data_IF_846582075337
#
_entry.id   IF_846582075337
#
_cell.length_a   1.000
_cell.length_b   1.000
_cell.length_c   1.000
_cell.angle_alpha   90.00
_cell.angle_beta   90.00
_cell.angle_gamma   90.00
#
_symmetry.space_group_name_H-M   'P 1'
#
loop_
_entity.id
_entity.type
_entity.pdbx_description
1 polymer ?
#
# COMPACT_ATOMS: atom_id res chain seq x y z
N UNK A 1 -10.85 30.14 -3.33
CA UNK A 1 -11.25 28.46 -3.30
C UNK A 1 -12.07 28.04 -4.73
N UNK A 2 -10.58 27.66 -5.00
CA UNK A 2 -10.70 27.14 -6.58
C UNK A 2 -10.99 25.97 -6.98
N UNK A 3 -12.08 25.30 -7.23
CA UNK A 3 -12.39 23.67 -7.22
C UNK A 3 -12.01 23.44 -8.31
N UNK A 4 -10.81 22.60 -8.56
CA UNK A 4 -10.45 22.00 -9.49
C UNK A 4 -11.29 20.49 -9.50
N UNK A 5 -12.75 20.50 -10.47
CA UNK A 5 -13.03 19.12 -10.49
C UNK A 5 -12.26 18.07 -11.43
N UNK A 6 -11.43 17.68 -10.50
CA UNK A 6 -10.45 16.64 -11.41
C UNK A 6 -11.93 15.77 -11.45
N UNK A 7 -12.01 15.45 -12.95
CA UNK A 7 -12.61 14.06 -12.80
C UNK A 7 -11.97 12.70 -12.76
N UNK A 8 -12.80 11.76 -11.54
CA UNK A 8 -12.49 11.13 -10.93
C UNK A 8 -11.73 9.70 -11.57
N UNK A 9 -11.64 9.41 -12.83
CA UNK A 9 -11.39 8.63 -14.01
C UNK A 9 -10.35 8.78 -14.22
N UNK A 10 -9.57 7.79 -14.32
CA UNK A 10 -8.19 7.60 -15.03
C UNK A 10 -8.42 7.33 -16.42
N UNK A 11 -7.79 8.14 -17.13
CA UNK A 11 -7.88 7.89 -18.10
C UNK A 11 -6.87 7.33 -18.87
N UNK A 12 -6.58 6.20 -19.70
CA UNK A 12 -5.18 5.44 -20.67
C UNK A 12 -5.47 6.30 -21.95
N UNK A 13 -4.23 6.36 -22.47
CA UNK A 13 -4.01 6.21 -23.96
C UNK A 13 -4.01 5.32 -24.30
N UNK A 14 -5.24 5.17 -25.57
CA UNK A 14 -5.03 4.04 -26.53
C UNK A 14 -3.92 3.57 -27.29
N UNK A 15 -3.78 2.56 -27.35
CA UNK A 15 -2.64 1.76 -28.19
C UNK A 15 -2.63 0.65 -28.19
N UNK A 16 -1.57 -0.14 -28.58
CA UNK A 16 -1.38 -1.35 -28.84
C UNK A 16 -2.07 -2.34 -27.70
N UNK A 17 -2.23 -1.60 -26.12
CA UNK A 17 -3.04 -2.51 -25.30
C UNK A 17 -4.50 -2.94 -25.56
N UNK A 18 -4.56 -1.78 -26.02
CA UNK A 18 -6.23 -1.38 -26.29
C UNK A 18 -6.72 -2.80 -27.57
N UNK A 19 -5.98 -3.03 -27.98
CA UNK A 19 -6.01 -4.00 -29.49
C UNK A 19 -5.79 -5.34 -28.70
N UNK A 20 -5.19 -5.46 -27.70
CA UNK A 20 -4.69 -6.48 -27.11
C UNK A 20 -6.18 -7.11 -25.79
N UNK A 21 -6.47 -5.88 -25.26
CA UNK A 21 -7.56 -6.36 -24.55
C UNK A 21 -8.76 -6.38 -25.25
N UNK A 22 -9.05 -5.96 -26.48
CA UNK A 22 -10.18 -6.43 -27.05
C UNK A 22 -9.90 -7.83 -27.81
N UNK A 23 -8.90 -8.09 -28.39
CA UNK A 23 -8.32 -9.57 -28.31
C UNK A 23 -8.27 -10.74 -27.29
N UNK A 24 -8.23 -10.15 -26.10
CA UNK A 24 -8.27 -11.11 -25.09
C UNK A 24 -9.67 -10.87 -24.78
N UNK A 25 -10.47 -10.70 -25.13
CA UNK A 25 -11.83 -10.70 -24.79
C UNK A 25 -12.83 -11.15 -25.75
N UNK A 26 -12.09 -11.26 -26.95
CA UNK A 26 -12.73 -11.92 -27.89
C UNK A 26 -12.50 -13.75 -27.51
N UNK A 27 -11.15 -13.84 -27.00
CA UNK A 27 -10.81 -15.37 -26.56
C UNK A 27 -11.07 -15.97 -25.68
N UNK A 28 -11.52 -14.95 -24.51
CA UNK A 28 -12.09 -15.32 -22.90
C UNK A 28 -13.50 -15.64 -23.10
N UNK A 29 -14.03 -16.93 -22.70
CA UNK A 29 -15.12 -17.45 -22.52
C UNK A 29 -15.71 -16.84 -21.47
N UNK A 30 -16.46 -15.74 -21.21
CA UNK A 30 -17.15 -15.15 -20.64
C UNK A 30 -16.54 -13.15 -20.38
N UNK A 31 -15.87 -12.94 -21.58
CA UNK A 31 -15.31 -11.73 -21.62
C UNK A 31 -14.48 -11.50 -20.48
N UNK A 32 -14.11 -10.13 -20.32
CA UNK A 32 -13.02 -9.40 -19.68
C UNK A 32 -13.24 -7.90 -18.93
N UNK A 33 -12.73 -8.12 -17.95
CA UNK A 33 -12.97 -6.65 -17.18
C UNK A 33 -11.88 -6.10 -17.61
N UNK A 34 -11.83 -4.99 -18.38
CA UNK A 34 -10.59 -4.37 -19.28
C UNK A 34 -10.43 -3.07 -17.92
N UNK A 35 -11.71 -2.66 -17.36
CA UNK A 35 -11.29 -1.71 -15.97
C UNK A 35 -10.62 -2.32 -14.85
N UNK A 36 -10.88 -3.76 -14.69
CA UNK A 36 -10.50 -4.50 -13.43
C UNK A 36 -8.67 -4.81 -13.59
N UNK A 37 -8.77 -4.87 -14.84
CA UNK A 37 -7.12 -5.46 -15.25
C UNK A 37 -6.99 -3.84 -15.24
N UNK A 38 -7.22 -2.70 -15.57
CA UNK A 38 -6.18 -1.48 -15.53
C UNK A 38 -5.74 -0.96 -13.86
N UNK A 39 -6.66 -1.42 -13.39
CA UNK A 39 -6.67 -1.24 -11.69
C UNK A 39 -5.89 -2.15 -11.10
N UNK A 40 -5.87 -3.50 -11.43
CA UNK A 40 -5.08 -4.44 -10.73
C UNK A 40 -3.66 -4.35 -11.25
N UNK A 41 -3.35 -3.75 -12.59
CA UNK A 41 -2.67 -3.78 -13.28
C UNK A 41 -1.59 -2.15 -12.50
N UNK A 42 -2.19 -1.22 -12.57
CA UNK A 42 -1.67 -0.04 -11.71
C UNK A 42 -1.01 0.01 -10.72
N UNK A 43 -1.88 -1.15 -9.90
CA UNK A 43 -1.68 -1.22 -8.18
C UNK A 43 -0.21 -2.19 -8.24
N UNK A 44 -0.87 -3.11 -9.15
CA UNK A 44 1.41 -4.01 -9.17
C UNK A 44 2.05 -2.96 -9.69
N UNK A 45 1.91 -2.00 -10.78
CA UNK A 45 3.30 -1.47 -11.37
C UNK A 45 3.60 -0.21 -10.09
N UNK A 46 2.62 0.37 -9.51
CA UNK A 46 2.66 0.89 -8.46
C UNK A 46 4.20 0.42 -7.25
N UNK A 47 3.29 -0.71 -7.00
CA UNK A 47 4.36 -1.64 -5.78
C UNK A 47 5.55 -1.97 -6.36
N UNK A 48 5.56 -2.19 -7.93
CA UNK A 48 6.86 -2.71 -8.40
C UNK A 48 7.69 -1.70 -8.37
N UNK A 49 7.56 -0.14 -8.55
CA UNK A 49 8.13 0.80 -8.78
C UNK A 49 8.84 1.12 -7.09
N UNK A 50 8.51 1.07 -6.56
CA UNK A 50 9.20 1.07 -4.58
C UNK A 50 10.37 0.29 -4.16
N UNK A 51 11.28 1.00 -4.35
CA UNK A 51 12.14 0.69 -3.73
C UNK A 51 11.90 0.44 -1.98
N UNK A 52 12.97 -0.35 -1.71
CA UNK A 52 13.21 -0.39 0.03
C UNK A 52 13.35 0.71 0.75
N UNK A 53 13.23 1.92 0.45
CA UNK A 53 13.51 3.43 1.09
C UNK A 53 11.80 3.70 0.59
N UNK A 54 11.65 3.73 -0.27
CA UNK A 54 10.21 4.32 -0.62
C UNK A 54 8.96 3.57 -0.09
N UNK A 55 9.52 2.44 0.56
CA UNK A 55 8.53 1.82 1.18
C UNK A 55 8.52 2.01 2.58
N UNK A 56 9.48 2.27 2.85
CA UNK A 56 10.23 2.80 4.48
C UNK A 56 9.08 4.39 4.12
N UNK A 57 9.27 5.31 3.61
CA UNK A 57 8.68 5.92 3.68
C UNK A 57 7.51 5.98 3.51
N UNK A 58 6.65 5.56 2.82
CA UNK A 58 5.21 5.45 2.89
C UNK A 58 4.78 5.01 3.76
N UNK A 59 5.58 3.76 4.73
CA UNK A 59 4.93 3.56 6.35
C UNK A 59 4.93 4.81 6.75
N UNK A 60 6.24 5.59 7.13
CA UNK A 60 6.21 6.81 7.94
C UNK A 60 5.67 7.23 8.29
N UNK A 61 4.81 7.41 6.95
CA UNK A 61 3.77 8.66 6.56
C UNK A 61 2.36 8.17 6.96
N UNK A 62 2.02 6.79 6.75
CA UNK A 62 0.69 6.17 7.17
C UNK A 62 1.19 6.57 8.57
N UNK A 63 1.68 6.06 9.60
CA UNK A 63 1.88 6.09 11.21
C UNK A 63 1.81 7.21 11.26
N UNK A 64 2.14 8.20 10.89
CA UNK A 64 1.78 9.79 11.01
C UNK A 64 0.19 10.52 11.05
N UNK A 65 -0.34 9.64 10.19
CA UNK A 65 -1.58 9.78 9.72
C UNK A 65 -1.62 10.41 8.06
N UNK A 66 -0.24 10.97 7.67
CA UNK A 66 -0.46 12.05 6.57
C UNK A 66 -1.04 11.05 5.68
N UNK A 67 -1.11 9.83 5.12
CA UNK A 67 -1.98 9.35 4.45
C UNK A 67 -3.00 8.40 4.90
N UNK A 68 -4.13 7.74 4.43
CA UNK A 68 -5.26 6.81 4.93
C UNK A 68 -4.71 5.55 4.52
N UNK A 69 -4.96 4.58 5.29
CA UNK A 69 -4.71 3.09 5.51
C UNK A 69 -4.92 3.15 3.93
N UNK A 70 -6.26 2.84 3.27
CA UNK A 70 -6.34 2.52 1.69
C UNK A 70 -5.39 2.85 0.78
N UNK A 71 -4.51 4.03 1.02
CA UNK A 71 -3.68 4.32 0.20
C UNK A 71 -2.43 3.55 0.44
N UNK A 72 -1.90 3.60 1.69
CA UNK A 72 -0.73 2.50 2.22
C UNK A 72 -1.10 0.83 1.61
N UNK A 73 -2.33 1.09 2.01
CA UNK A 73 -2.57 -1.01 1.11
C UNK A 73 -2.06 -0.92 -0.39
N UNK A 74 -2.70 0.21 -0.75
CA UNK A 74 -2.76 0.01 -2.38
C UNK A 74 -1.12 -0.08 -2.45
N UNK A 75 -0.40 0.65 -2.00
CA UNK A 75 1.04 0.95 -2.11
C UNK A 75 2.29 -0.79 -1.57
N UNK A 76 2.05 -0.69 -0.12
CA UNK A 76 2.87 -1.43 0.68
C UNK A 76 1.65 -2.92 0.31
N UNK A 77 0.78 -3.12 0.52
CA UNK A 77 -0.17 -4.98 0.47
C UNK A 77 0.03 -5.03 1.48
N UNK A 78 0.04 -6.50 1.86
CA UNK A 78 0.67 -7.26 3.16
C UNK A 78 1.93 -7.13 3.78
N UNK A 79 3.02 -5.95 2.88
CA UNK A 79 4.04 -5.56 3.88
C UNK A 79 3.61 -4.82 4.52
N UNK A 80 2.13 -4.26 4.54
CA UNK A 80 1.70 -3.20 5.73
C UNK A 80 1.68 -3.74 6.98
N UNK A 81 1.07 -4.98 7.02
CA UNK A 81 0.88 -5.99 8.33
C UNK A 81 2.00 -6.45 8.79
N UNK A 82 2.88 -7.00 7.92
CA UNK A 82 4.32 -6.98 8.78
C UNK A 82 5.15 -6.37 9.20
N UNK A 83 4.92 -4.99 8.49
CA UNK A 83 5.70 -4.01 9.21
C UNK A 83 4.55 -2.95 10.60
N UNK A 84 3.57 -3.20 11.24
CA UNK A 84 3.09 -3.24 11.82
C UNK A 84 3.36 -4.06 13.06
N UNK A 85 3.24 -5.55 12.54
CA UNK A 85 3.28 -6.68 13.42
C UNK A 85 4.81 -6.91 14.04
N UNK A 86 5.87 -6.23 13.32
CA UNK A 86 7.44 -6.09 13.63
C UNK A 86 7.41 -5.20 14.85
N UNK A 87 6.78 -3.76 14.52
CA UNK A 87 6.56 -2.49 15.05
C UNK A 87 6.07 -3.30 16.53
N UNK A 88 4.70 -3.82 16.47
CA UNK A 88 4.29 -4.24 17.97
C UNK A 88 5.46 -5.10 18.86
N UNK A 89 5.20 -6.18 18.03
CA UNK A 89 6.70 -6.75 18.88
C UNK A 89 7.72 -6.33 19.28
N UNK A 90 8.65 -5.44 18.59
CA UNK A 90 9.32 -4.43 18.54
C UNK A 90 9.17 -3.65 20.42
N UNK A 91 8.21 -3.25 20.23
CA UNK A 91 7.94 -1.98 21.41
C UNK A 91 7.18 -3.15 22.76
N UNK A 92 6.40 -4.45 22.20
CA UNK A 92 6.35 -4.70 23.22
C UNK A 92 7.24 -5.51 24.24
N UNK A 93 8.78 -5.51 23.60
CA UNK A 93 9.98 -6.50 23.64
C UNK A 93 10.52 -5.16 24.76
N UNK A 94 10.81 -3.99 24.30
CA UNK A 94 11.18 -2.76 24.79
C UNK A 94 10.09 -3.10 26.19
N UNK A 95 9.13 -2.44 26.13
CA UNK A 95 8.30 -2.59 27.46
C UNK A 95 8.57 -3.58 28.02
N UNK A 96 8.78 -4.53 28.03
CA UNK A 96 8.97 -5.73 28.95
C UNK A 96 10.42 -5.57 30.03
N UNK A 97 11.34 -4.93 29.01
CA UNK A 97 12.95 -4.68 29.30
C UNK A 97 12.92 -3.42 30.18
N UNK A 98 12.12 -2.14 30.03
CA UNK A 98 11.92 -1.21 30.73
C UNK A 98 11.11 -1.53 32.06
N UNK A 99 9.97 -2.43 32.24
CA UNK A 99 9.18 -3.30 33.01
C UNK A 99 10.64 -3.53 34.43
N UNK A 100 11.63 -4.36 33.76
CA UNK A 100 12.06 -5.41 34.70
C UNK A 100 12.99 -3.88 35.04
N UNK A 101 13.85 -3.10 34.61
CA UNK A 101 14.47 -1.82 34.79
C UNK A 101 13.68 -1.16 36.34
N UNK A 102 12.71 -0.71 36.04
CA UNK A 102 11.86 -0.22 37.15
C UNK A 102 11.28 -0.63 38.06
N UNK A 103 10.94 -2.35 38.00
CA UNK A 103 10.91 -3.03 39.09
C UNK A 103 12.07 -3.54 40.15
N UNK A 104 12.96 -2.73 40.11
CA UNK A 104 14.67 -3.27 40.98
C UNK A 104 15.02 -1.90 41.60
N UNK A 105 14.33 -1.27 41.47
CA UNK A 105 14.30 0.15 42.40
C UNK A 105 13.58 0.63 43.68
N UNK A 106 12.90 -0.42 44.21
CA UNK A 106 11.92 -0.22 45.49
C UNK A 106 12.66 -0.78 46.07
N UNK A 107 14.05 -0.95 46.53
CA UNK A 107 14.72 -1.83 47.38
C UNK A 107 16.16 -1.34 48.22
N UNK A 108 16.27 -0.28 48.97
CA UNK A 108 17.28 0.51 50.37
C UNK A 108 16.85 -0.14 51.50
#
# INVERSE_FOLDING_TARGET
MSGSSYDKTIQFRAGAEKEAAELLDEIHIGGVNVSELARVGLVEMLRQSLDEQDKIAVYERYSRGEIGEDVARVLLGEKLDRMEEEKESFESAMERDTSEFLTGSDGE
#
